data_IF_589365924312
#
_entry.id   IF_589365924312
#
_cell.length_a   1.000
_cell.length_b   1.000
_cell.length_c   1.000
_cell.angle_alpha   90.00
_cell.angle_beta   90.00
_cell.angle_gamma   90.00
#
_symmetry.space_group_name_H-M   'P 1'
#
loop_
_entity.id
_entity.type
_entity.pdbx_description
1 polymer ?
#
# COMPACT_ATOMS: atom_id res chain seq x y z
N UNK A 1 -13.23 -4.31 -9.73
CA UNK A 1 -13.18 -3.92 -8.34
C UNK A 1 -14.28 -4.07 -7.78
N UNK A 2 -14.46 -5.22 -7.29
CA UNK A 2 -15.61 -5.80 -6.22
C UNK A 2 -15.71 -5.28 -4.79
N UNK A 3 -14.84 -5.19 -3.98
CA UNK A 3 -14.65 -5.31 -2.38
C UNK A 3 -13.56 -3.62 -2.82
N UNK A 4 -14.07 -2.98 -1.51
CA UNK A 4 -13.18 -1.90 -0.83
C UNK A 4 -13.18 -2.18 0.27
N UNK A 5 -11.98 -2.09 1.02
CA UNK A 5 -12.10 -2.25 2.71
C UNK A 5 -11.20 -0.76 3.19
N UNK A 6 -11.65 -0.46 3.95
CA UNK A 6 -10.90 0.98 4.69
C UNK A 6 -10.62 0.46 6.14
N UNK A 7 -9.73 0.84 6.83
CA UNK A 7 -9.94 0.39 8.77
C UNK A 7 -8.36 0.74 9.05
N UNK A 8 -8.64 1.12 9.95
CA UNK A 8 -6.87 2.02 10.61
C UNK A 8 -5.97 0.92 11.36
N UNK A 9 -5.59 0.22 10.71
CA UNK A 9 -4.10 -1.04 10.76
C UNK A 9 -3.78 -0.33 12.12
N UNK A 10 -3.13 -1.11 12.82
CA UNK A 10 -1.92 -0.42 13.68
C UNK A 10 -0.77 0.55 13.29
N UNK A 11 0.17 -0.46 12.39
CA UNK A 11 1.43 -0.11 11.78
C UNK A 11 0.87 0.97 10.69
N UNK A 12 0.30 0.60 9.59
CA UNK A 12 -0.32 1.43 8.80
C UNK A 12 -0.85 2.77 8.83
N UNK A 13 -1.31 2.65 10.10
CA UNK A 13 -2.05 4.02 10.70
C UNK A 13 -0.48 4.88 11.37
N UNK A 14 0.43 4.17 11.81
CA UNK A 14 1.38 4.68 12.81
C UNK A 14 1.96 5.44 11.58
N UNK A 15 2.31 4.61 10.55
CA UNK A 15 3.01 5.05 9.31
C UNK A 15 2.53 6.31 8.72
N UNK A 16 1.05 6.71 8.90
CA UNK A 16 -0.06 8.05 8.41
C UNK A 16 0.63 8.86 8.94
N UNK A 17 0.68 8.72 10.64
CA UNK A 17 0.95 9.96 11.38
C UNK A 17 2.40 10.07 11.51
N UNK A 18 3.37 9.46 10.66
CA UNK A 18 5.03 9.99 10.80
C UNK A 18 4.95 11.22 9.77
N UNK A 19 5.72 12.51 10.34
CA UNK A 19 6.01 13.80 9.48
C UNK A 19 7.25 13.23 8.43
N UNK A 20 7.94 12.03 8.26
CA UNK A 20 8.66 11.85 6.97
C UNK A 20 8.19 10.71 6.67
N UNK A 21 6.70 10.44 6.02
CA UNK A 21 6.47 9.35 5.49
C UNK A 21 7.87 8.46 4.68
N UNK A 22 7.30 7.10 4.88
CA UNK A 22 8.46 6.61 3.32
C UNK A 22 7.52 6.58 2.39
N UNK A 23 8.25 6.61 0.83
CA UNK A 23 7.06 6.54 0.07
C UNK A 23 7.51 5.13 -0.69
N UNK A 24 8.30 4.40 -0.44
CA UNK A 24 8.42 2.86 -0.81
C UNK A 24 7.94 1.69 0.60
N UNK A 25 7.63 1.49 0.10
CA UNK A 25 6.98 0.03 0.91
C UNK A 25 7.39 -1.44 0.51
N UNK A 26 8.55 -1.45 -0.58
CA UNK A 26 8.72 -2.84 -1.03
C UNK A 26 9.56 -3.41 -0.20
N UNK A 27 9.03 -3.95 1.27
CA UNK A 27 10.34 -4.52 2.00
C UNK A 27 10.07 -5.62 1.87
N UNK A 28 9.37 -6.67 1.02
CA UNK A 28 9.00 -7.82 1.31
C UNK A 28 8.35 -7.79 0.19
N UNK A 29 8.89 -9.02 -0.47
CA UNK A 29 8.43 -9.51 -2.02
C UNK A 29 7.02 -10.13 -2.17
N UNK A 30 6.23 -10.14 -1.14
CA UNK A 30 4.76 -9.80 -1.09
C UNK A 30 4.36 -8.60 -1.54
N UNK A 31 5.02 -7.33 -1.22
CA UNK A 31 4.45 -6.08 -1.81
C UNK A 31 4.23 -6.00 -3.38
N UNK A 32 5.11 -6.06 -4.40
CA UNK A 32 5.41 -6.24 -5.40
C UNK A 32 4.34 -7.20 -6.01
N UNK A 33 4.23 -8.57 -5.76
CA UNK A 33 3.19 -9.81 -5.65
C UNK A 33 2.07 -9.66 -5.60
N UNK A 34 1.52 -8.86 -4.42
CA UNK A 34 0.18 -9.10 -4.21
C UNK A 34 -0.72 -7.74 -3.61
N UNK A 35 0.20 -6.68 -3.97
CA UNK A 35 -0.43 -4.96 -3.23
C UNK A 35 -0.23 -4.04 -4.10
N UNK A 36 1.04 -4.19 -5.19
CA UNK A 36 1.52 -3.39 -5.75
C UNK A 36 2.49 -2.69 -5.35
N UNK A 37 3.50 -2.58 -6.64
CA UNK A 37 4.98 -1.91 -5.74
C UNK A 37 4.89 -0.55 -6.01
N UNK A 38 3.97 0.36 -6.19
CA UNK A 38 3.59 1.74 -5.78
C UNK A 38 1.88 1.51 -5.01
N UNK A 39 2.35 2.34 -3.62
CA UNK A 39 1.16 2.59 -2.72
C UNK A 39 1.39 4.07 -2.52
N UNK A 40 0.13 5.02 -3.42
CA UNK A 40 0.28 6.44 -3.08
C UNK A 40 0.28 6.81 -1.39
N UNK A 41 0.56 7.70 -0.70
CA UNK A 41 0.40 8.25 0.54
C UNK A 41 -0.48 9.41 0.17
N UNK A 42 -1.83 9.61 0.39
CA UNK A 42 -2.73 10.80 0.16
C UNK A 42 -2.76 11.98 1.35
N UNK A 43 -2.30 13.05 0.68
CA UNK A 43 -2.49 13.98 1.92
C UNK A 43 -3.39 14.37 3.02
N UNK A 44 -3.51 15.04 3.50
CA UNK A 44 -4.85 14.26 4.83
C UNK A 44 -5.75 15.77 4.21
N UNK A 45 -7.12 15.04 4.19
CA UNK A 45 -8.52 15.46 4.13
C UNK A 45 -9.08 14.99 4.82
N UNK A 46 -10.31 15.99 5.41
CA UNK A 46 -11.12 15.75 6.72
C UNK A 46 -11.58 14.44 6.27
N UNK A 47 -11.66 13.30 6.93
CA UNK A 47 -12.55 12.24 6.99
C UNK A 47 -14.36 12.67 6.43
N UNK A 48 -14.84 12.18 5.21
CA UNK A 48 -16.07 12.27 5.06
C UNK A 48 -16.41 13.59 3.88
N UNK A 49 -15.29 14.25 3.68
CA UNK A 49 -15.11 15.37 2.49
C UNK A 49 -15.16 15.31 1.10
N UNK A 50 -15.76 15.49 0.43
CA UNK A 50 -15.84 15.72 -0.78
C UNK A 50 -13.78 15.23 -1.67
N UNK A 51 -13.38 16.20 -0.64
CA UNK A 51 -11.86 16.03 -0.82
C UNK A 51 -11.10 14.42 -1.34
N UNK A 52 -11.66 14.02 0.20
CA UNK A 52 -11.49 13.04 0.12
C UNK A 52 -11.61 11.77 -0.48
N UNK A 53 -12.91 11.85 -0.74
CA UNK A 53 -13.50 10.77 -1.84
C UNK A 53 -12.71 11.10 -3.20
N UNK A 54 -12.83 12.15 -3.71
CA UNK A 54 -11.83 12.51 -4.78
C UNK A 54 -10.76 11.88 -4.88
N UNK A 55 -9.94 11.98 -4.24
CA UNK A 55 -7.88 11.97 -4.41
C UNK A 55 -8.08 10.25 -4.04
N UNK A 56 -8.98 9.93 -3.14
CA UNK A 56 -9.04 8.30 -3.07
C UNK A 56 -9.53 7.58 -4.34
N UNK A 57 -10.68 7.74 -4.70
CA UNK A 57 -11.09 7.50 -6.27
C UNK A 57 -10.52 7.76 -7.19
N UNK A 58 -9.67 8.94 -7.38
CA UNK A 58 -8.19 9.01 -8.72
C UNK A 58 -6.91 8.12 -8.09
N UNK A 59 -6.74 7.64 -7.01
CA UNK A 59 -5.62 6.88 -6.10
C UNK A 59 -6.04 5.43 -6.96
N UNK A 60 -7.27 5.25 -6.70
CA UNK A 60 -7.71 3.49 -6.59
C UNK A 60 -7.86 3.36 -8.23
N UNK A 61 -7.75 3.92 -9.00
CA UNK A 61 -8.17 3.77 -10.54
C UNK A 61 -7.01 3.21 -11.05
N UNK A 62 -5.52 3.51 -10.44
CA UNK A 62 -4.61 2.78 -10.50
C UNK A 62 -3.75 2.22 -9.87
N UNK A 63 -4.49 1.89 -8.59
CA UNK A 63 -3.42 1.28 -7.55
C UNK A 63 -4.39 0.45 -6.97
N UNK A 64 -3.88 -0.70 -5.85
CA UNK A 64 -4.82 -1.53 -5.00
C UNK A 64 -5.01 -1.46 -4.03
N UNK A 65 -3.86 -0.04 -3.63
CA UNK A 65 -3.94 0.47 -1.73
C UNK A 65 -3.38 1.85 -1.87
N UNK A 66 -3.58 2.32 -0.90
CA UNK A 66 -3.37 3.69 -0.73
C UNK A 66 -3.20 4.03 1.15
N UNK A 67 -2.54 4.72 1.29
CA UNK A 67 -2.09 5.12 2.75
C UNK A 67 -2.91 6.61 2.65
N UNK A 68 -3.90 7.05 3.86
CA UNK A 68 -4.51 8.39 4.27
C UNK A 68 -3.82 8.71 5.04
N UNK A 69 -3.10 9.83 5.02
CA UNK A 69 -1.91 10.43 5.89
C UNK A 69 -3.17 11.08 7.31
N UNK A 70 -2.73 10.88 8.42
CA UNK A 70 -3.06 10.84 9.49
C UNK A 70 -5.07 9.90 9.86
N UNK A 71 -4.86 8.71 9.34
CA UNK A 71 -5.89 8.10 9.47
C UNK A 71 -6.08 6.43 8.91
N UNK A 72 -5.59 6.00 7.51
CA UNK A 72 -5.65 5.12 7.90
C UNK A 72 -5.44 4.24 6.25
N UNK A 73 -5.32 2.84 6.36
CA UNK A 73 -5.67 2.42 4.69
C UNK A 73 -6.58 1.74 4.08
N UNK A 74 -6.43 2.14 2.63
CA UNK A 74 -7.63 1.92 1.97
C UNK A 74 -6.93 0.63 0.72
N UNK A 75 -7.87 -0.34 0.82
CA UNK A 75 -7.47 -1.53 0.04
C UNK A 75 -8.77 -1.85 -0.59
N UNK A 76 -8.47 -2.28 -2.19
CA UNK A 76 -9.30 -2.83 -2.99
C UNK A 76 -8.89 -4.15 -3.83
N UNK A 77 -9.90 -4.77 -4.29
CA UNK A 77 -9.87 -6.05 -4.70
C UNK A 77 -11.10 -6.76 -5.70
N UNK A 78 -10.93 -7.62 -5.95
CA UNK A 78 -11.97 -8.68 -6.57
C UNK A 78 -12.92 -9.73 -5.43
N UNK A 79 -12.34 -9.49 -4.32
CA UNK A 79 -13.20 -10.80 -3.92
C UNK A 79 -12.90 -10.01 -2.17
N UNK A 80 -12.71 -10.67 -1.33
CA UNK A 80 -12.78 -10.68 0.19
C UNK A 80 -11.20 -11.12 0.39
N UNK A 81 -11.19 -12.16 -0.17
CA UNK A 81 -9.98 -12.98 0.37
C UNK A 81 -8.63 -11.95 -0.57
N UNK A 82 -8.93 -11.52 -1.68
CA UNK A 82 -8.35 -10.76 -1.92
C UNK A 82 -7.57 -9.18 -1.71
N UNK A 83 -8.59 -8.96 -0.76
CA UNK A 83 -8.66 -7.27 -0.05
C UNK A 83 -7.50 -7.89 1.41
N UNK A 84 -8.46 -9.07 2.00
CA UNK A 84 -7.71 -9.54 2.91
C UNK A 84 -6.43 -9.87 3.06
N UNK A 85 -5.41 -10.38 1.76
CA UNK A 85 -4.24 -10.40 1.79
C UNK A 85 -3.73 -9.20 1.16
N UNK A 86 -4.02 -8.57 0.92
CA UNK A 86 -3.78 -7.28 0.29
C UNK A 86 -3.23 -6.37 1.59
N UNK A 87 -4.28 -6.53 2.13
CA UNK A 87 -4.50 -5.62 3.59
C UNK A 87 -3.22 -5.74 4.61
N UNK A 88 -3.24 -7.16 5.05
CA UNK A 88 -2.26 -8.00 5.45
C UNK A 88 -0.61 -8.09 5.01
N UNK A 89 -0.71 -8.09 3.97
CA UNK A 89 0.63 -7.68 3.31
C UNK A 89 0.89 -6.33 3.81
N UNK A 90 0.38 -5.59 3.84
CA UNK A 90 0.72 -3.93 3.61
C UNK A 90 0.97 -4.05 5.00
N UNK A 91 -0.12 -4.20 5.73
CA UNK A 91 0.16 -4.42 7.64
C UNK A 91 1.65 -4.59 7.95
N UNK A 92 1.76 -6.09 7.33
CA UNK A 92 3.22 -6.09 7.65
C UNK A 92 4.39 -5.54 7.11
N UNK A 93 4.19 -4.73 5.46
CA UNK A 93 5.43 -4.15 5.25
C UNK A 93 5.49 -2.60 6.52
N UNK A 94 4.50 -2.41 6.99
CA UNK A 94 4.35 -1.49 7.62
C UNK A 94 4.88 -1.37 9.19
N UNK A 95 4.38 -2.73 9.52
CA UNK A 95 4.94 -3.17 10.93
C UNK A 95 6.85 -3.13 10.64
N UNK A 96 7.06 -3.96 9.77
CA UNK A 96 8.64 -3.86 9.60
C UNK A 96 8.96 -2.72 9.60
N UNK A 97 9.12 -1.59 8.60
CA UNK A 97 9.58 -0.20 8.57
C UNK A 97 9.51 0.00 10.30
N UNK A 98 7.97 0.36 10.70
CA UNK A 98 8.16 0.98 12.01
C UNK A 98 9.19 0.43 12.91
N UNK A 99 9.02 -0.95 12.75
CA UNK A 99 9.98 -1.96 13.89
C UNK A 99 11.45 -1.70 13.76
N UNK A 100 11.82 -1.37 12.72
CA UNK A 100 13.09 -1.39 11.96
C UNK A 100 13.68 -0.09 12.70
N UNK A 101 12.82 0.80 13.34
CA UNK A 101 13.21 2.49 13.55
C UNK A 101 14.06 3.23 12.56
N UNK A 102 13.72 2.83 11.03
CA UNK A 102 14.29 3.19 9.83
C UNK A 102 15.08 2.69 9.50
N UNK A 103 16.21 1.70 10.33
CA UNK A 103 17.02 0.47 9.28
C UNK A 103 16.84 -0.27 8.98
N UNK A 104 15.85 0.07 7.50
CA UNK A 104 15.39 -1.37 6.54
C UNK A 104 15.99 -1.29 5.34
N UNK A 105 15.74 -1.97 4.69
CA UNK A 105 16.11 -2.20 3.49
C UNK A 105 15.09 -2.61 2.44
N UNK A 106 14.66 -1.89 1.19
CA UNK A 106 13.30 -2.04 0.20
C UNK A 106 14.10 -2.99 -0.88
N UNK A 107 13.62 -3.83 -1.74
CA UNK A 107 13.86 -4.52 -3.27
C UNK A 107 14.49 -3.21 -4.22
N UNK A 108 15.29 -3.88 -4.80
CA UNK A 108 15.69 -2.61 -6.02
C UNK A 108 14.49 -2.83 -6.53
N UNK A 109 14.82 -1.81 -8.32
CA UNK A 109 13.85 -1.82 -9.14
C UNK A 109 13.92 -2.95 -9.90
N UNK A 110 15.05 -3.62 -10.13
CA UNK A 110 15.48 -4.75 -10.78
C UNK A 110 15.11 -6.26 -9.92
N UNK A 111 15.16 -6.28 -8.76
CA UNK A 111 14.62 -6.98 -8.11
C UNK A 111 12.88 -7.24 -7.98
N UNK A 112 12.28 -6.17 -8.10
CA UNK A 112 10.93 -5.94 -8.37
C UNK A 112 10.32 -6.46 -9.86
N UNK A 113 11.15 -5.94 -10.97
CA UNK A 113 10.63 -6.55 -12.01
C UNK A 113 11.04 -7.80 -12.56
N UNK A 114 11.74 -8.51 -12.16
CA UNK A 114 11.82 -9.76 -12.00
C UNK A 114 10.92 -10.31 -11.14
N UNK A 115 10.45 -9.86 -9.92
CA UNK A 115 9.00 -10.89 -9.08
C UNK A 115 7.97 -10.16 -10.08
N UNK A 116 8.09 -9.28 -11.05
CA UNK A 116 6.66 -8.97 -11.82
C UNK A 116 6.62 -10.09 -13.24
N UNK A 117 8.04 -9.86 -13.14
CA UNK A 117 8.06 -11.25 -14.79
C UNK A 117 7.91 -12.67 -14.24
N UNK A 118 8.58 -13.00 -13.16
CA UNK A 118 8.30 -14.33 -12.94
C UNK A 118 7.28 -14.42 -12.43
N UNK A 119 6.98 -14.13 -11.30
CA UNK A 119 5.40 -14.44 -10.02
C UNK A 119 4.46 -14.17 -10.71
N UNK A 120 4.04 -12.70 -11.55
CA UNK A 120 3.10 -12.32 -11.97
C UNK A 120 2.59 -12.28 -13.69
N UNK A 121 3.79 -12.92 -14.22
CA UNK A 121 3.97 -13.40 -15.59
C UNK A 121 3.58 -11.78 -16.27
N UNK A 122 4.66 -10.92 -16.20
CA UNK A 122 4.13 -9.54 -16.77
C UNK A 122 5.61 -9.94 -17.86
N UNK A 123 4.86 -9.14 -19.42
CA UNK A 123 5.89 -9.24 -20.40
C UNK A 123 6.99 -8.50 -20.15
N UNK A 124 8.58 -9.10 -20.71
CA UNK A 124 9.51 -8.12 -20.86
C UNK A 124 9.86 -7.17 -21.21
N UNK A 125 10.31 -6.19 -21.28
CA UNK A 125 10.22 -4.90 -21.94
C UNK A 125 11.20 -4.98 -22.93
#
# INVERSE_FOLDING_TARGET
VNVVLHFQSEYATAISCMKNKPTNFNVTAEIPCHVGSEIPVIPYYRPGSPELAKAVVEAMLKHNSVLLTNHGQVVCGKDFDQVYERATFFEMACRIIVQSGGDYSVLTPEEIEDLEIYVLGKKTK
#
